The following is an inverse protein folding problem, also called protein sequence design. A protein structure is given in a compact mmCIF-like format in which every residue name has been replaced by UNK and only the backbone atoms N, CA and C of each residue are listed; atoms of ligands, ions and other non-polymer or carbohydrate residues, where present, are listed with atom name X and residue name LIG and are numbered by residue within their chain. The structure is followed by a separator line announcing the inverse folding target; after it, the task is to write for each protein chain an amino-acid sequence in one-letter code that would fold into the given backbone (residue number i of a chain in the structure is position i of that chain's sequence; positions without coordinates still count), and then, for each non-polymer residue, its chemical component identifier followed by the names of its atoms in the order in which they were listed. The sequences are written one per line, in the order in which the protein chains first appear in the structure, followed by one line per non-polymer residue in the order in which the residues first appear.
data_IF_158144519742
#
_entry.id   IF_158144519742
#
_cell.length_a   1.000
_cell.length_b   1.000
_cell.length_c   1.000
_cell.angle_alpha   90.00
_cell.angle_beta   90.00
_cell.angle_gamma   90.00
#
_symmetry.space_group_name_H-M   'P 1'
#
loop_
_entity.id
_entity.type
_entity.pdbx_description
1 polymer ?
#
# COMPACT_ATOMS: atom_id res chain seq x y z
N UNK A 1 -19.21 6.01 -12.31
CA UNK A 1 -19.19 5.76 -10.96
C UNK A 1 -17.17 5.79 -10.95
N UNK A 2 -16.64 6.61 -9.95
CA UNK A 2 -14.93 6.07 -10.07
C UNK A 2 -14.50 6.63 -8.60
N UNK A 3 -13.47 6.60 -8.65
CA UNK A 3 -12.75 6.41 -7.45
C UNK A 3 -11.16 6.84 -7.49
N UNK A 4 -10.66 8.53 -7.64
CA UNK A 4 -9.12 8.75 -7.68
C UNK A 4 -8.52 9.03 -6.49
N UNK A 5 -7.38 8.31 -6.48
CA UNK A 5 -6.37 8.03 -5.43
C UNK A 5 -4.89 8.74 -5.68
N UNK A 6 -4.51 9.65 -5.29
CA UNK A 6 -3.40 10.24 -5.49
C UNK A 6 -2.12 9.36 -4.16
N UNK A 7 -0.95 8.99 -4.86
CA UNK A 7 -0.08 9.09 -3.78
C UNK A 7 0.94 10.10 -3.48
N UNK A 8 1.90 10.35 -2.55
CA UNK A 8 3.08 10.69 -2.10
C UNK A 8 4.01 9.85 -2.98
N UNK A 9 5.32 10.59 -2.57
CA UNK A 9 6.73 9.49 -2.76
C UNK A 9 7.00 8.38 -2.06
N UNK A 10 6.58 8.26 -0.89
CA UNK A 10 6.37 7.54 0.19
C UNK A 10 4.66 6.36 0.09
N UNK A 11 4.12 6.35 -0.80
CA UNK A 11 3.21 5.55 -1.14
C UNK A 11 2.37 6.04 -0.36
N UNK A 12 2.02 6.88 0.46
CA UNK A 12 0.98 7.31 1.37
C UNK A 12 -0.13 7.70 0.67
N UNK A 13 -1.28 8.22 0.59
CA UNK A 13 -2.29 8.79 0.45
C UNK A 13 -2.08 10.23 0.40
N UNK A 14 -2.23 11.13 -0.87
CA UNK A 14 -1.83 12.53 -0.87
C UNK A 14 -3.07 13.35 -1.07
N UNK A 15 -4.12 12.59 -1.60
CA UNK A 15 -4.94 12.96 -2.37
C UNK A 15 -6.55 11.39 -2.36
N UNK A 16 -7.40 12.04 -2.22
CA UNK A 16 -9.03 11.01 -2.51
C UNK A 16 -10.06 11.55 -2.58
N UNK A 17 -10.73 11.19 -3.50
CA UNK A 17 -11.56 11.76 -4.52
C UNK A 17 -13.11 10.23 -4.68
N UNK A 18 -13.41 10.06 -3.98
CA UNK A 18 -14.80 9.03 -3.85
C UNK A 18 -16.35 9.66 -3.43
N UNK A 19 -17.17 10.34 -3.91
CA UNK A 19 -17.80 10.71 -3.94
C UNK A 19 -19.05 9.96 -3.40
N UNK A 20 -19.08 8.77 -4.09
CA UNK A 20 -19.60 7.57 -4.03
C UNK A 20 -19.54 6.48 -2.80
N UNK A 21 -18.23 6.72 -1.92
CA UNK A 21 -18.01 5.74 -0.90
C UNK A 21 -17.33 4.36 -0.95
N UNK A 22 -16.71 4.53 -2.79
CA UNK A 22 -16.43 2.57 -2.72
C UNK A 22 -15.11 2.49 -2.57
N UNK A 23 -15.28 1.37 -1.78
CA UNK A 23 -14.00 0.18 -1.84
C UNK A 23 -13.18 -0.06 -2.88
N UNK A 24 -11.70 0.75 -2.66
CA UNK A 24 -10.86 0.20 -3.32
C UNK A 24 -9.63 0.10 -2.38
N UNK A 25 -9.40 -1.50 -2.95
CA UNK A 25 -8.27 -2.22 -2.13
C UNK A 25 -6.87 -2.18 -2.93
N UNK A 26 -6.65 -2.22 -4.00
CA UNK A 26 -5.57 -1.99 -4.89
C UNK A 26 -5.25 -0.27 -4.30
N UNK A 27 -3.80 -0.74 -4.22
CA UNK A 27 -3.06 0.91 -4.04
C UNK A 27 -2.54 0.93 -5.33
N UNK A 28 -0.79 1.05 -5.49
CA UNK A 28 0.33 1.10 -6.66
C UNK A 28 -0.40 -0.42 -6.96
N UNK A 29 0.68 -0.95 -8.59
CA UNK A 29 0.70 -2.22 -8.94
C UNK A 29 1.39 -3.21 -7.62
N UNK A 30 0.70 -4.44 -8.16
CA UNK A 30 1.35 -5.68 -6.78
C UNK A 30 0.54 -4.88 -5.46
N UNK A 31 0.00 -3.87 -5.19
CA UNK A 31 0.34 -3.52 -3.46
C UNK A 31 -1.58 -3.34 -3.56
N UNK A 32 -1.80 -4.55 -2.25
CA UNK A 32 -3.40 -4.16 -1.69
C UNK A 32 -3.25 -3.78 -0.38
N UNK A 33 -4.03 -2.70 0.33
CA UNK A 33 -4.62 -2.45 1.47
C UNK A 33 -5.13 -3.37 2.37
N UNK A 34 -4.55 -3.36 3.42
CA UNK A 34 -5.35 -4.00 4.79
C UNK A 34 -5.77 -3.36 5.65
N UNK A 35 -7.16 -2.87 5.04
CA UNK A 35 -7.94 -2.23 6.28
C UNK A 35 -7.83 -2.34 8.06
N UNK A 36 -7.42 -3.96 8.41
CA UNK A 36 -7.36 -4.21 9.83
C UNK A 36 -5.99 -3.65 10.07
N UNK A 37 -4.61 -3.83 9.81
CA UNK A 37 -3.28 -3.60 9.87
C UNK A 37 -3.32 -2.02 9.17
N UNK A 38 -3.91 -1.24 8.47
CA UNK A 38 -3.35 -0.03 7.68
C UNK A 38 -2.07 -0.22 7.07
N UNK A 39 -1.32 -1.28 6.70
CA UNK A 39 -0.30 -1.56 5.59
C UNK A 39 -0.88 -1.93 4.00
N UNK A 40 0.28 -1.86 3.99
CA UNK A 40 -0.28 -2.58 2.45
C UNK A 40 0.66 -4.14 2.21
N UNK A 41 0.05 -5.28 1.68
CA UNK A 41 0.52 -6.10 1.04
C UNK A 41 1.36 -6.42 -0.25
N UNK A 42 2.53 -6.43 -0.19
CA UNK A 42 3.47 -6.46 -1.83
C UNK A 42 3.33 -8.21 -1.44
N UNK A 43 3.26 -8.89 -2.26
CA UNK A 43 3.07 -10.42 -3.14
C UNK A 43 4.39 -11.08 -1.66
N UNK A 44 3.86 -11.11 -0.58
CA UNK A 44 4.80 -11.93 0.39
C UNK A 44 5.11 -10.67 1.38
N UNK A 45 4.87 -9.63 1.17
CA UNK A 45 5.86 -8.51 2.09
C UNK A 45 4.82 -7.56 2.87
N UNK A 46 4.84 -7.33 3.82
CA UNK A 46 4.15 -6.23 4.29
C UNK A 46 4.82 -4.34 4.00
N UNK A 47 4.15 -3.56 3.75
CA UNK A 47 4.79 -2.32 3.62
C UNK A 47 4.40 -1.42 4.31
N UNK A 48 5.08 -0.31 5.49
CA UNK A 48 4.30 0.72 5.91
C UNK A 48 4.67 1.86 5.96
N UNK A 49 3.40 2.29 5.02
CA UNK A 49 3.94 3.63 3.96
C UNK A 49 3.92 4.29 4.73
N UNK A 50 3.47 4.90 6.53
CA UNK A 50 3.60 6.12 7.27
C UNK A 50 5.51 5.93 7.72
N UNK A 51 6.12 4.72 7.49
CA UNK A 51 7.38 5.06 7.91
C UNK A 51 8.47 4.86 6.36
N UNK A 52 7.53 4.52 5.51
CA UNK A 52 8.70 3.99 4.02
C UNK A 52 9.38 2.48 4.04
N UNK A 53 9.10 2.10 4.99
CA UNK A 53 9.84 0.81 4.93
C UNK A 53 8.90 -0.61 5.21
N UNK A 54 9.75 -1.69 4.53
CA UNK A 54 8.91 -3.01 4.61
C UNK A 54 9.00 -3.11 6.27
N UNK A 55 8.14 -3.92 7.15
CA UNK A 55 8.02 -4.26 8.16
C UNK A 55 8.39 -5.78 8.50
N UNK A 56 8.44 -6.47 7.79
CA UNK A 56 8.32 -7.65 7.07
C UNK A 56 9.76 -8.48 6.41
N UNK A 57 10.53 -9.27 7.29
CA UNK A 57 11.82 -9.94 6.58
C UNK A 57 11.66 -10.12 5.16
N UNK A 58 12.55 -9.60 4.70
CA UNK A 58 12.55 -10.12 2.65
C UNK A 58 12.51 -11.85 2.78
N UNK A 59 11.77 -12.61 1.66
CA UNK A 59 11.61 -13.71 2.23
C UNK A 59 13.10 -14.40 1.24
N UNK A 60 13.56 -13.98 0.28
CA UNK A 60 14.67 -14.16 0.07
C UNK A 60 15.82 -14.25 0.59
N UNK A 61 15.83 -13.54 2.00
CA UNK A 61 16.99 -13.20 3.27
C UNK A 61 18.08 -12.85 2.59
N UNK A 62 18.87 -12.97 3.27
CA UNK A 62 20.88 -12.40 2.55
C UNK A 62 21.02 -12.86 1.26
N UNK A 63 19.98 -13.23 0.70
CA UNK A 63 20.68 -13.10 -0.85
C UNK A 63 20.02 -12.01 -1.80
N UNK A 64 19.01 -11.20 -1.47
CA UNK A 64 18.29 -10.26 -1.62
C UNK A 64 19.30 -8.53 -1.49
N UNK A 65 20.09 -8.78 -0.53
CA UNK A 65 21.18 -7.86 -0.17
C UNK A 65 21.20 -7.27 1.11
#
# INVERSE_FOLDING_TARGET
MYKLVAFNEWENLSGEENPEQLEQVIRLPEQQYDEESGLYYNRNRYYNPGQGIYITQDPIGLAGG
#
